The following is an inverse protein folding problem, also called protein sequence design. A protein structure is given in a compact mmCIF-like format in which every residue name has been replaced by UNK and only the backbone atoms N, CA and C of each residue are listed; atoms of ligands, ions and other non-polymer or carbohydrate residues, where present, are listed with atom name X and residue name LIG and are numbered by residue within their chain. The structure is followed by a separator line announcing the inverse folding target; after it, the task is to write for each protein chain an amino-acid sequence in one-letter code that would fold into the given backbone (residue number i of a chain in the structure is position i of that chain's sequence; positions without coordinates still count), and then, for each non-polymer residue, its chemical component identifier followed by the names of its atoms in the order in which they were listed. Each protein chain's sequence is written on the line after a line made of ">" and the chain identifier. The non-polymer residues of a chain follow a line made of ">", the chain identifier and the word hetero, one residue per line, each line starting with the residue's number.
data_IF_926761575037
#
_entry.id   IF_926761575037
#
_cell.length_a   1.000
_cell.length_b   1.000
_cell.length_c   1.000
_cell.angle_alpha   90.00
_cell.angle_beta   90.00
_cell.angle_gamma   90.00
#
_symmetry.space_group_name_H-M   'P 1'
#
loop_
_entity.id
_entity.type
_entity.pdbx_description
1 polymer ?
#
# COMPACT_ATOMS: atom_id res chain seq x y z
N UNK A 1 10.46 22.00 -14.27
CA UNK A 1 9.49 21.34 -13.98
C UNK A 1 10.33 19.56 -13.37
N UNK A 2 10.03 19.40 -12.44
CA UNK A 2 10.30 18.18 -11.99
C UNK A 2 8.62 16.59 -11.92
N UNK A 3 9.00 15.86 -11.91
CA UNK A 3 8.30 14.84 -12.15
C UNK A 3 8.85 13.84 -11.05
N UNK A 4 7.93 13.66 -9.86
CA UNK A 4 7.96 12.51 -8.81
C UNK A 4 6.36 11.69 -8.63
N UNK A 5 6.80 10.48 -9.12
CA UNK A 5 5.57 9.97 -9.29
C UNK A 5 5.85 8.38 -8.75
N UNK A 6 5.06 7.91 -7.56
CA UNK A 6 5.59 6.59 -7.19
C UNK A 6 3.90 5.32 -7.63
N UNK A 7 4.58 4.24 -8.18
CA UNK A 7 3.52 3.42 -8.70
C UNK A 7 3.61 1.59 -7.37
N UNK A 8 2.67 1.81 -7.11
CA UNK A 8 2.76 0.40 -6.09
C UNK A 8 1.84 -0.59 -6.43
N UNK A 9 1.79 -2.46 -6.56
CA UNK A 9 0.72 -2.85 -6.65
C UNK A 9 1.25 -3.82 -5.24
N UNK A 10 0.18 -3.73 -4.45
CA UNK A 10 0.74 -4.77 -3.34
C UNK A 10 -0.90 -5.27 -2.44
N UNK A 11 -0.13 -5.69 -1.08
CA UNK A 11 -1.80 -6.48 -0.25
C UNK A 11 -1.84 -5.70 1.03
N UNK A 12 -2.72 -5.24 1.38
CA UNK A 12 -2.73 -4.39 2.39
C UNK A 12 -2.36 -5.13 3.73
N UNK A 13 -1.96 -4.32 4.29
CA UNK A 13 -1.05 -5.37 5.75
C UNK A 13 -1.89 -5.30 6.87
N UNK A 14 -3.09 -3.94 7.17
CA UNK A 14 -3.97 -3.73 8.35
C UNK A 14 -4.91 -3.26 7.78
N UNK A 15 -6.00 -3.21 8.13
CA UNK A 15 -7.08 -2.22 8.12
C UNK A 15 -6.86 -0.66 8.50
N UNK A 16 -7.69 0.22 7.36
CA UNK A 16 -7.27 1.39 7.17
C UNK A 16 -7.74 1.92 8.33
N UNK A 17 -6.93 3.15 8.99
CA UNK A 17 -6.93 4.04 10.51
C UNK A 17 -6.96 4.84 10.07
N UNK A 18 -8.78 5.57 10.40
CA UNK A 18 -9.06 6.72 10.12
C UNK A 18 -9.15 7.27 10.77
N UNK A 19 -8.84 8.87 10.56
CA UNK A 19 -8.77 10.15 11.12
C UNK A 19 -9.70 11.34 10.55
N UNK A 20 -10.86 11.85 11.22
CA UNK A 20 -11.46 12.68 10.83
C UNK A 20 -11.17 13.99 11.90
N UNK A 21 -11.19 14.85 10.68
CA UNK A 21 -10.74 16.57 11.18
C UNK A 21 -12.17 17.11 10.61
N UNK A 22 -11.84 18.28 11.41
CA UNK A 22 -12.83 19.53 11.07
C UNK A 22 -13.17 19.42 9.54
N UNK A 23 -14.35 20.16 9.26
CA UNK A 23 -14.61 20.44 7.71
C UNK A 23 -14.40 18.96 7.05
N UNK A 24 -15.19 18.63 7.63
CA UNK A 24 -15.31 16.93 6.56
C UNK A 24 -14.19 16.20 6.06
N UNK A 25 -12.83 16.43 6.71
CA UNK A 25 -11.75 15.88 5.67
C UNK A 25 -11.06 14.68 6.94
N UNK A 26 -11.08 13.97 5.94
CA UNK A 26 -11.02 12.47 6.46
C UNK A 26 -9.10 12.08 5.90
N UNK A 27 -8.86 11.68 6.83
CA UNK A 27 -7.01 10.74 6.27
C UNK A 27 -7.37 9.18 6.52
N UNK A 28 -7.13 8.39 5.92
CA UNK A 28 -6.61 6.90 6.01
C UNK A 28 -5.27 6.62 5.89
N UNK A 29 -5.00 5.61 6.69
CA UNK A 29 -3.65 5.42 7.12
C UNK A 29 -3.42 3.63 6.67
N UNK A 30 -2.68 3.04 5.86
CA UNK A 30 -2.25 1.84 6.11
C UNK A 30 -1.21 1.30 5.77
N UNK A 31 -0.52 -0.07 6.04
CA UNK A 31 0.45 -0.66 4.87
C UNK A 31 0.35 -1.20 4.00
N UNK A 32 0.98 -1.40 3.45
CA UNK A 32 1.36 -2.03 1.90
C UNK A 32 2.11 -2.66 1.95
N UNK A 33 2.10 -4.16 1.27
CA UNK A 33 3.54 -5.44 1.31
C UNK A 33 3.53 -5.38 -0.46
N UNK A 34 4.65 -4.87 -0.54
CA UNK A 34 4.95 -5.50 -2.16
C UNK A 34 6.23 -6.65 -1.75
N UNK A 35 6.02 -7.46 -2.42
CA UNK A 35 6.83 -8.38 -2.19
C UNK A 35 6.92 -8.67 -3.81
N UNK A 36 8.50 -9.30 -3.59
CA UNK A 36 9.40 -9.50 -5.10
C UNK A 36 9.42 -11.44 -4.59
N UNK A 37 9.18 -12.33 -5.47
CA UNK A 37 9.38 -13.59 -5.40
C UNK A 37 10.57 -14.29 -5.51
N UNK A 38 10.65 -15.25 -4.49
CA UNK A 38 11.98 -15.37 -4.42
C UNK A 38 12.29 -16.51 -5.81
N UNK A 39 13.62 -16.97 -6.13
CA UNK A 39 13.83 -17.51 -7.02
C UNK A 39 15.21 -18.23 -7.30
N UNK A 40 15.63 -19.45 -7.83
CA UNK A 40 16.54 -19.90 -8.10
C UNK A 40 17.53 -19.27 -9.16
N UNK A 41 18.95 -18.53 -8.94
CA UNK A 41 19.54 -18.30 -9.99
C UNK A 41 20.47 -19.38 -10.51
N UNK A 42 20.99 -19.43 -11.87
CA UNK A 42 21.15 -20.49 -13.04
C UNK A 42 22.15 -21.15 -11.77
N UNK A 43 22.78 -20.22 -11.14
CA UNK A 43 24.20 -20.64 -10.35
C UNK A 43 23.83 -21.99 -9.20
N UNK A 44 22.54 -21.82 -9.35
CA UNK A 44 21.99 -22.51 -8.08
C UNK A 44 21.42 -22.51 -6.98
N UNK A 45 22.21 -21.09 -6.59
CA UNK A 45 21.71 -20.34 -5.40
C UNK A 45 20.70 -19.77 -4.95
N UNK A 46 19.68 -20.24 -4.41
CA UNK A 46 18.38 -19.73 -4.22
C UNK A 46 17.83 -18.33 -3.34
N UNK A 47 17.66 -17.43 -4.12
CA UNK A 47 17.29 -16.20 -3.41
C UNK A 47 15.98 -16.75 -2.86
N UNK A 48 15.85 -15.74 -1.34
CA UNK A 48 14.80 -15.78 -0.65
C UNK A 48 13.65 -14.55 -1.18
N UNK A 49 12.53 -15.12 -1.16
CA UNK A 49 10.90 -13.52 -1.16
C UNK A 49 11.69 -12.99 0.00
N UNK A 50 11.32 -11.20 -0.60
CA UNK A 50 11.55 -9.96 -0.19
C UNK A 50 10.12 -9.05 -0.07
N UNK A 51 9.82 -8.93 0.65
CA UNK A 51 8.59 -8.16 0.96
C UNK A 51 9.09 -6.38 1.46
N UNK A 52 8.71 -5.58 0.86
CA UNK A 52 8.77 -4.01 1.46
C UNK A 52 7.34 -3.86 2.03
N UNK A 53 7.61 -2.85 2.69
CA UNK A 53 6.61 -2.49 3.35
C UNK A 53 6.25 -1.06 3.35
N UNK A 54 5.01 -0.39 2.50
CA UNK A 54 4.99 0.97 1.98
C UNK A 54 4.32 1.48 3.00
N UNK A 55 4.29 2.80 3.57
CA UNK A 55 2.96 3.53 4.72
C UNK A 55 1.86 4.28 3.57
N UNK A 56 0.96 4.15 3.33
CA UNK A 56 0.00 4.49 2.56
C UNK A 56 -1.06 5.84 3.49
N UNK A 57 -0.93 7.14 2.70
CA UNK A 57 -2.04 8.04 3.35
C UNK A 57 -2.73 8.43 2.51
N UNK A 58 -3.83 8.30 2.79
CA UNK A 58 -5.00 8.85 1.76
C UNK A 58 -5.68 10.24 2.15
N UNK A 59 -6.00 11.26 1.55
CA UNK A 59 -6.70 12.20 1.79
C UNK A 59 -8.37 12.30 1.10
N UNK A 60 -9.23 12.83 2.03
CA UNK A 60 -10.64 13.76 1.64
C UNK A 60 -11.19 12.34 0.97
N UNK A 61 -11.62 12.12 -0.13
CA UNK A 61 -12.56 11.36 -0.75
C UNK A 61 -11.93 9.58 -0.80
N UNK A 62 -10.04 9.91 -1.21
CA UNK A 62 -9.97 8.73 -1.22
C UNK A 62 -10.02 8.08 0.35
N UNK A 63 -10.33 8.61 1.07
CA UNK A 63 -9.91 8.64 2.61
C UNK A 63 -11.56 7.64 2.94
N UNK A 64 -12.26 8.87 2.75
CA UNK A 64 -13.69 8.05 2.64
C UNK A 64 -14.25 6.29 2.07
N UNK A 65 -13.28 6.48 0.64
CA UNK A 65 -13.18 5.28 -0.55
C UNK A 65 -12.48 4.03 0.43
N UNK A 66 -11.34 5.00 1.05
CA UNK A 66 -10.74 3.55 1.58
C UNK A 66 -10.96 2.93 3.11
N UNK A 67 -11.97 3.87 3.64
CA UNK A 67 -12.78 2.94 5.11
C UNK A 67 -13.67 2.60 4.10
N UNK A 68 -14.51 2.66 3.72
CA UNK A 68 -15.37 1.71 2.91
C UNK A 68 -15.44 0.42 2.48
N UNK A 69 -13.93 0.59 1.84
CA UNK A 69 -13.97 -0.70 0.67
C UNK A 69 -12.63 -0.89 0.63
N UNK A 70 -11.54 -1.03 1.56
CA UNK A 70 -10.51 -1.47 1.85
C UNK A 70 -10.40 -2.30 3.02
N UNK A 71 -9.74 -3.81 2.88
CA UNK A 71 -9.50 -4.19 4.68
C UNK A 71 -8.23 -4.99 4.64
N UNK A 72 -7.61 -5.48 5.27
CA UNK A 72 -6.37 -6.06 5.31
C UNK A 72 -6.35 -7.32 4.00
N UNK A 73 -5.57 -7.52 3.82
CA UNK A 73 -4.99 -8.27 2.95
C UNK A 73 -5.98 -8.33 1.28
N UNK A 74 -6.08 -7.16 1.29
CA UNK A 74 -6.77 -6.61 -0.27
C UNK A 74 -5.67 -6.37 -1.28
N UNK A 75 -5.75 -6.65 -2.61
CA UNK A 75 -4.62 -6.44 -3.74
C UNK A 75 -4.92 -4.51 -3.79
N UNK A 76 -4.50 -3.89 -4.02
CA UNK A 76 -4.42 -2.65 -4.02
C UNK A 76 -3.03 -2.15 -5.61
N UNK A 77 -3.80 -1.36 -6.01
CA UNK A 77 -2.69 -0.48 -6.78
C UNK A 77 -2.57 0.86 -6.56
N UNK A 78 -1.83 1.66 -6.26
CA UNK A 78 -1.17 2.81 -5.87
C UNK A 78 -0.48 3.81 -6.53
N UNK A 79 -1.18 5.06 -7.24
CA UNK A 79 -0.41 6.28 -7.61
C UNK A 79 -0.64 7.63 -6.88
#
# INVERSE_FOLDING_TARGET
>A
MSVNKVILVGNVGRDPEIKYFDNDRAVANFSLATTERGYRTSGGIDVPEKTEWHNITCWGGLAKVAEQYVKKGDPLYIE
#
